data_IF_024418239357
#
_entry.id   IF_024418239357
#
_cell.length_a   1.000
_cell.length_b   1.000
_cell.length_c   1.000
_cell.angle_alpha   90.00
_cell.angle_beta   90.00
_cell.angle_gamma   90.00
#
_symmetry.space_group_name_H-M   'P 1'
#
loop_
_entity.id
_entity.type
_entity.pdbx_description
1 polymer ?
#
# COMPACT_ATOMS: atom_id res chain seq x y z
N UNK A 1 -13.78 -15.93 -11.83
CA UNK A 1 -12.59 -15.50 -11.34
C UNK A 1 -11.96 -16.93 -10.74
N UNK A 2 -10.43 -16.79 -11.46
CA UNK A 2 -9.44 -17.94 -10.98
C UNK A 2 -8.67 -17.72 -9.92
N UNK A 3 -9.48 -17.47 -8.58
CA UNK A 3 -9.27 -17.72 -7.35
C UNK A 3 -7.26 -17.72 -7.03
N UNK A 4 -7.27 -16.30 -7.38
CA UNK A 4 -6.00 -15.57 -7.49
C UNK A 4 -5.94 -14.64 -6.40
N UNK A 5 -4.75 -13.68 -5.37
CA UNK A 5 -4.55 -12.72 -5.30
C UNK A 5 -4.12 -11.94 -5.93
N UNK A 6 -4.95 -10.82 -6.04
CA UNK A 6 -4.85 -9.59 -7.14
C UNK A 6 -3.97 -8.53 -6.49
N UNK A 7 -3.44 -8.00 -6.88
CA UNK A 7 -2.34 -6.79 -6.58
C UNK A 7 -2.14 -5.36 -8.19
N UNK A 8 -3.03 -4.50 -7.43
CA UNK A 8 -2.86 -3.22 -8.08
C UNK A 8 -1.06 -1.91 -7.98
N UNK A 9 -0.28 -2.47 -8.07
CA UNK A 9 0.62 -0.99 -8.66
C UNK A 9 0.27 -0.04 -9.45
N UNK A 10 0.18 1.10 -8.47
CA UNK A 10 0.49 2.45 -9.18
C UNK A 10 1.05 3.92 -8.73
N UNK A 11 1.20 4.93 -9.20
CA UNK A 11 2.41 5.57 -8.58
C UNK A 11 1.80 6.49 -7.81
N UNK A 12 0.76 7.08 -8.25
CA UNK A 12 0.25 7.86 -7.56
C UNK A 12 -1.08 7.47 -6.65
N UNK A 13 -1.83 8.16 -5.38
CA UNK A 13 -3.08 7.62 -4.74
C UNK A 13 -4.15 7.40 -5.36
N UNK A 14 -4.48 5.92 -5.64
CA UNK A 14 -5.30 5.70 -6.62
C UNK A 14 -7.10 6.35 -6.41
N UNK A 15 -7.27 6.62 -4.81
CA UNK A 15 -8.27 7.21 -4.38
C UNK A 15 -8.98 8.89 -4.06
N UNK A 16 -10.11 9.16 -4.35
CA UNK A 16 -10.56 10.56 -4.73
C UNK A 16 -9.86 11.31 -2.67
N UNK A 17 -9.24 12.26 -2.65
CA UNK A 17 -9.05 13.01 -1.92
C UNK A 17 -7.79 13.02 -1.07
N UNK A 18 -7.09 11.74 -1.41
CA UNK A 18 -5.85 11.36 -0.47
C UNK A 18 -4.47 12.31 -1.56
N UNK A 19 -4.73 13.04 -2.73
CA UNK A 19 -3.73 14.18 -2.67
C UNK A 19 -4.46 15.59 -3.18
N UNK A 20 -3.70 16.51 -3.09
CA UNK A 20 -4.38 17.75 -3.59
C UNK A 20 -4.67 17.76 -5.33
N UNK A 21 -5.57 18.43 -5.52
CA UNK A 21 -5.94 18.37 -6.93
C UNK A 21 -4.88 18.77 -8.29
N UNK A 22 -3.84 19.62 -7.79
CA UNK A 22 -2.41 19.90 -8.93
C UNK A 22 -2.04 18.63 -9.00
N UNK A 23 -1.50 17.73 -8.10
CA UNK A 23 -0.67 16.53 -7.51
C UNK A 23 -1.31 15.20 -7.96
N UNK A 24 -2.80 15.23 -7.52
CA UNK A 24 -3.21 13.59 -7.63
C UNK A 24 -3.49 13.27 -9.10
N UNK A 25 -4.31 12.35 -8.79
CA UNK A 25 -4.22 11.22 -10.16
C UNK A 25 -5.91 11.91 -10.45
N UNK A 26 -5.86 12.47 -11.95
CA UNK A 26 -6.90 13.09 -12.50
C UNK A 26 -7.79 12.04 -12.23
N UNK A 27 -7.95 11.37 -12.25
CA UNK A 27 -8.88 9.90 -12.83
C UNK A 27 -9.11 8.75 -11.79
N UNK A 28 -8.70 9.36 -10.49
CA UNK A 28 -9.01 8.38 -9.31
C UNK A 28 -10.42 8.27 -8.79
N UNK A 29 -11.16 8.62 -9.07
CA UNK A 29 -12.62 8.28 -9.08
C UNK A 29 -13.49 7.26 -9.99
N UNK A 30 -12.95 7.32 -11.38
CA UNK A 30 -12.69 5.83 -12.46
C UNK A 30 -12.23 5.06 -11.66
N UNK A 31 -10.72 5.02 -11.59
CA UNK A 31 -10.13 4.13 -11.32
C UNK A 31 -10.68 3.08 -9.86
N UNK A 32 -11.12 4.16 -8.90
CA UNK A 32 -11.71 3.76 -7.64
C UNK A 32 -12.98 3.09 -8.53
N UNK A 33 -13.73 3.12 -9.18
CA UNK A 33 -15.03 2.25 -9.80
C UNK A 33 -14.29 0.92 -10.14
N UNK A 34 -13.36 0.75 -11.08
CA UNK A 34 -12.65 0.10 -11.57
C UNK A 34 -12.22 -1.18 -10.36
N UNK A 35 -11.78 -0.80 -9.51
CA UNK A 35 -11.17 -1.89 -8.52
C UNK A 35 -12.69 -2.37 -7.62
N UNK A 36 -13.66 -1.06 -7.39
CA UNK A 36 -14.74 -1.70 -6.87
C UNK A 36 -15.77 -2.74 -7.29
N UNK A 37 -15.95 -2.11 -8.76
CA UNK A 37 -16.54 -3.41 -9.69
C UNK A 37 -15.61 -4.58 -9.73
N UNK A 38 -14.56 -5.02 -10.09
CA UNK A 38 -13.97 -5.86 -10.49
C UNK A 38 -13.12 -6.58 -9.56
N UNK A 39 -13.20 -6.24 -8.08
CA UNK A 39 -12.42 -6.72 -7.20
C UNK A 39 -10.79 -6.71 -7.07
N UNK A 40 -10.09 -6.72 -6.16
CA UNK A 40 -8.85 -6.53 -6.08
C UNK A 40 -8.61 -6.76 -4.99
N UNK A 41 -7.25 -7.49 -3.82
CA UNK A 41 -7.41 -7.82 -2.56
C UNK A 41 -6.02 -6.53 -1.98
N UNK A 42 -5.49 -5.98 -2.50
CA UNK A 42 -3.92 -5.52 -2.36
C UNK A 42 -4.20 -4.26 -3.76
N UNK A 43 -3.98 -2.88 -2.78
CA UNK A 43 -3.51 -1.46 -3.88
C UNK A 43 -2.49 -1.11 -3.28
N UNK A 44 -1.32 -0.83 -4.18
CA UNK A 44 0.08 -0.19 -3.87
C UNK A 44 0.41 1.11 -3.92
N UNK A 45 0.53 2.17 -3.74
CA UNK A 45 0.98 3.09 -4.28
C UNK A 45 1.97 3.95 -3.18
N UNK A 46 2.66 5.14 -4.18
CA UNK A 46 3.37 6.34 -3.56
C UNK A 46 2.75 7.60 -4.10
N UNK A 47 4.03 8.22 -4.09
CA UNK A 47 3.89 9.47 -4.42
C UNK A 47 3.65 10.89 -3.52
N UNK A 48 2.86 10.46 -2.44
CA UNK A 48 3.06 11.39 -1.10
C UNK A 48 4.37 11.10 -0.42
N UNK A 49 5.06 10.04 -0.16
CA UNK A 49 6.13 9.67 0.75
C UNK A 49 5.39 9.40 2.07
N UNK A 50 4.29 8.98 2.16
CA UNK A 50 3.55 8.80 3.60
C UNK A 50 3.13 7.37 3.77
N UNK A 51 3.46 7.15 4.55
CA UNK A 51 2.72 5.67 5.28
C UNK A 51 1.14 5.68 5.59
N UNK A 52 0.39 5.06 4.50
CA UNK A 52 -0.98 5.25 5.07
C UNK A 52 -1.65 4.43 4.47
N UNK A 53 -3.01 3.72 5.56
CA UNK A 53 -3.42 2.58 5.10
C UNK A 53 -5.07 3.15 4.66
N UNK A 54 -5.85 2.24 3.82
CA UNK A 54 -7.13 2.66 3.81
C UNK A 54 -7.65 1.45 3.29
N UNK A 55 -8.95 0.95 3.49
CA UNK A 55 -9.65 0.31 2.81
C UNK A 55 -10.74 0.96 2.11
N UNK A 56 -10.64 -0.20 0.75
CA UNK A 56 -11.99 0.16 -0.18
C UNK A 56 -12.91 -1.44 -0.43
N UNK A 57 -13.94 -1.25 -0.25
CA UNK A 57 -15.07 -2.06 -0.70
C UNK A 57 -14.94 -2.58 -1.50
N UNK A 58 -15.07 -3.79 -2.02
CA UNK A 58 -14.85 -4.15 -3.65
C UNK A 58 -15.82 -5.29 -3.92
N UNK A 59 -16.22 -5.78 -5.08
CA UNK A 59 -16.63 -7.07 -5.33
C UNK A 59 -16.32 -8.25 -4.65
N UNK A 60 -14.96 -8.31 -4.28
CA UNK A 60 -14.31 -9.53 -3.88
C UNK A 60 -14.08 -9.24 -2.32
N UNK A 61 -14.65 -8.57 -1.80
CA UNK A 61 -14.77 -7.96 -0.61
C UNK A 61 -13.45 -6.48 -0.18
N UNK A 62 -13.02 -6.32 1.23
CA UNK A 62 -12.41 -5.16 1.12
C UNK A 62 -11.01 -5.66 0.91
N UNK A 63 -10.73 -4.24 0.01
CA UNK A 63 -9.54 -3.95 -0.68
C UNK A 63 -8.33 -3.73 0.53
N UNK A 64 -7.04 -3.78 0.43
CA UNK A 64 -6.58 -3.01 1.54
C UNK A 64 -5.13 -1.98 0.31
N UNK A 65 -5.60 -0.35 0.79
CA UNK A 65 -4.58 0.60 -0.25
C UNK A 65 -3.85 1.28 0.43
N UNK A 66 -2.00 0.94 0.14
CA UNK A 66 -0.93 1.12 1.62
C UNK A 66 -0.67 2.12 -0.14
N UNK A 67 -0.59 3.10 0.95
CA UNK A 67 1.18 4.21 0.63
C UNK A 67 2.24 3.80 0.97
N UNK A 68 3.31 4.36 0.74
CA UNK A 68 4.34 4.00 1.12
C UNK A 68 5.46 5.08 1.32
N UNK A 69 6.16 5.80 2.42
CA UNK A 69 7.37 6.43 2.27
C UNK A 69 7.99 6.18 0.69
N UNK A 70 9.51 7.32 0.37
CA UNK A 70 9.97 6.94 -0.12
C UNK A 70 11.29 6.18 0.20
N UNK A 71 11.43 4.80 -0.19
CA UNK A 71 13.24 4.75 -0.07
C UNK A 71 14.54 5.63 0.24
N UNK A 72 13.99 7.08 -0.56
CA UNK A 72 14.80 7.88 -0.78
C UNK A 72 15.00 9.44 -0.20
N UNK A 73 13.64 9.38 1.09
CA UNK A 73 13.56 9.95 2.14
C UNK A 73 14.78 10.70 2.71
N UNK A 74 14.86 11.68 3.04
CA UNK A 74 15.92 11.75 4.18
C UNK A 74 15.91 10.93 5.78
N UNK A 75 17.48 10.53 6.35
CA UNK A 75 16.96 9.60 7.55
C UNK A 75 16.54 10.64 8.65
N UNK A 76 17.10 11.82 8.74
CA UNK A 76 16.51 12.98 9.87
C UNK A 76 16.09 14.30 9.14
N UNK A 77 14.90 14.86 9.59
CA UNK A 77 14.46 16.32 9.45
C UNK A 77 13.25 15.78 8.48
N UNK A 78 12.45 14.90 8.08
CA UNK A 78 11.50 14.58 7.54
C UNK A 78 11.00 13.18 8.01
N UNK A 79 9.36 13.41 8.06
CA UNK A 79 8.81 12.01 9.21
C UNK A 79 8.26 12.02 7.81
N UNK A 80 7.69 10.60 7.44
CA UNK A 80 8.94 9.50 7.67
C UNK A 80 10.09 9.25 7.07
N UNK A 81 10.76 8.70 8.16
CA UNK A 81 12.49 8.51 7.39
C UNK A 81 12.01 7.85 6.21
N UNK A 82 13.46 7.39 5.88
CA UNK A 82 13.31 6.31 4.24
C UNK A 82 12.81 4.63 4.50
N UNK A 83 11.71 4.72 4.00
CA UNK A 83 11.23 3.06 4.02
C UNK A 83 11.38 2.86 2.80
N UNK A 84 11.13 0.95 3.22
CA UNK A 84 10.16 -0.03 2.16
C UNK A 84 9.43 -0.52 2.65
N UNK A 85 8.54 -1.34 2.06
CA UNK A 85 7.59 -2.60 2.55
C UNK A 85 7.60 -3.59 1.65
N UNK A 86 7.97 -4.39 2.68
CA UNK A 86 8.16 -6.36 2.16
C UNK A 86 6.30 -6.97 2.27
N UNK A 87 6.22 -7.42 1.57
CA UNK A 87 5.03 -8.22 1.03
C UNK A 87 5.10 -9.85 0.89
N UNK A 88 4.84 -10.21 1.98
CA UNK A 88 4.12 -12.03 1.62
C UNK A 88 3.02 -12.40 1.53
N UNK A 89 2.86 -13.19 0.80
CA UNK A 89 1.47 -13.31 0.07
C UNK A 89 1.24 -14.93 0.08
N UNK A 90 0.79 -15.59 1.01
CA UNK A 90 0.50 -16.67 0.88
C UNK A 90 -0.95 -17.53 0.80
N UNK A 91 -0.90 -18.63 0.30
CA UNK A 91 -2.37 -19.35 -0.30
C UNK A 91 -2.27 -19.96 1.07
N UNK A 92 -3.78 -20.19 1.84
CA UNK A 92 -4.06 -20.88 2.88
C UNK A 92 -5.69 -21.51 3.12
N UNK A 93 -5.57 -22.66 4.10
CA UNK A 93 -6.73 -23.25 3.77
C UNK A 93 -8.06 -22.09 4.41
N UNK A 94 -8.89 -21.92 3.38
CA UNK A 94 -9.78 -21.11 2.85
C UNK A 94 -9.33 -19.89 2.92
N UNK A 95 -8.25 -19.25 1.58
CA UNK A 95 -8.20 -18.08 1.16
C UNK A 95 -6.59 -17.03 1.10
N UNK A 96 -6.32 -16.34 1.12
CA UNK A 96 -4.92 -16.00 1.13
C UNK A 96 -4.94 -14.78 2.44
N UNK A 97 -3.88 -15.08 2.64
CA UNK A 97 -2.86 -14.17 3.85
C UNK A 97 -1.69 -13.54 3.44
N UNK A 98 -1.95 -12.25 3.68
CA UNK A 98 -0.69 -11.38 3.42
C UNK A 98 -0.51 -10.29 4.12
N UNK A 99 0.86 -10.75 4.41
CA UNK A 99 1.52 -9.72 5.61
C UNK A 99 2.27 -8.67 4.75
N UNK A 100 2.17 -7.55 5.44
CA UNK A 100 3.22 -6.00 5.62
C UNK A 100 4.44 -6.11 6.35
N UNK A 101 6.30 -6.26 6.01
CA UNK A 101 7.17 -5.51 7.18
C UNK A 101 7.49 -4.39 6.47
N UNK A 102 7.51 -3.22 7.27
CA UNK A 102 7.90 -2.10 7.26
C UNK A 102 9.49 -1.86 7.34
N UNK A 103 10.47 -1.58 6.60
CA UNK A 103 11.68 -1.06 6.81
C UNK A 103 12.29 0.12 6.82
N UNK A 104 12.43 0.80 7.48
CA UNK A 104 12.92 1.77 7.94
C UNK A 104 14.73 2.24 8.19
N UNK A 105 15.64 3.21 7.78
CA UNK A 105 16.43 3.47 7.78
C UNK A 105 17.01 4.46 9.42
N UNK A 106 17.75 3.47 10.24
CA UNK A 106 17.63 4.14 11.35
C UNK A 106 19.06 5.72 11.24
N UNK A 107 19.37 6.84 11.98
CA UNK A 107 20.19 7.72 11.95
C UNK A 107 21.72 7.15 12.39
N UNK A 108 22.09 6.24 12.53
CA UNK A 108 23.08 5.65 11.67
C UNK A 108 23.20 4.72 10.63
N UNK A 109 23.91 4.88 9.95
CA UNK A 109 23.73 5.38 7.98
C UNK A 109 24.13 3.72 7.64
N UNK A 110 24.05 2.76 8.70
CA UNK A 110 24.13 1.40 8.42
C UNK A 110 22.82 0.11 8.82
N UNK A 111 22.03 0.91 9.52
CA UNK A 111 20.84 -0.20 9.91
C UNK A 111 19.49 0.25 9.51
N UNK A 112 19.16 -0.40 8.69
CA UNK A 112 17.78 -1.01 8.47
C UNK A 112 17.22 -2.03 9.18
N UNK A 113 15.90 -1.15 10.29
CA UNK A 113 14.86 -2.27 11.27
C UNK A 113 13.93 -2.27 10.76
N UNK A 114 13.26 -3.34 11.03
CA UNK A 114 11.42 -3.80 10.95
C UNK A 114 10.93 -2.43 11.64
N UNK A 115 11.12 -0.96 11.63
CA UNK A 115 9.97 -0.81 11.66
C UNK A 115 8.58 -0.52 11.48
N UNK A 116 7.58 -1.74 10.92
CA UNK A 116 6.26 -2.04 11.17
C UNK A 116 6.29 -3.35 10.73
N UNK A 117 5.41 -4.43 11.64
CA UNK A 117 5.14 -5.79 10.87
C UNK A 117 3.43 -5.58 11.65
N UNK A 118 2.61 -5.67 9.74
CA UNK A 118 1.28 -5.84 9.90
C UNK A 118 0.67 -7.07 9.30
N UNK A 119 -0.48 -8.07 9.82
CA UNK A 119 -1.17 -8.66 8.73
C UNK A 119 -2.09 -7.77 8.06
N UNK A 120 -2.24 -7.98 7.24
CA UNK A 120 -3.25 -7.03 5.81
C UNK A 120 -4.37 -8.04 5.56
N UNK A 121 -4.35 -9.65 5.94
CA UNK A 121 -5.06 -10.40 5.62
C UNK A 121 -4.74 -11.14 6.01
N UNK A 122 -6.05 -12.22 7.10
CA UNK A 122 -5.84 -13.67 7.79
C UNK A 122 -6.32 -14.26 6.72
N UNK A 123 -7.04 -14.43 5.99
CA UNK A 123 -7.78 -15.33 4.83
C UNK A 123 -8.30 -14.65 3.96
#
# INVERSE_FOLDING_TARGET
REDLFRVVLIHHPPLPGQASWRRGLRDAGRLRNVLRTHGVELVLHGHNHEQKMLELDTASGPAIVVGVPSASEAVEGRIPAARYNEYSIARTNGGWRCEMVGRSVAAAPEHVWESERRVLRER
#
